data_IF_234308889040
#
_entry.id   IF_234308889040
#
_cell.length_a   1.000
_cell.length_b   1.000
_cell.length_c   1.000
_cell.angle_alpha   90.00
_cell.angle_beta   90.00
_cell.angle_gamma   90.00
#
_symmetry.space_group_name_H-M   'P 1'
#
loop_
_entity.id
_entity.type
_entity.pdbx_description
1 polymer ?
#
# COMPACT_ATOMS: atom_id res chain seq x y z
N UNK A 1 44.84 5.65 -8.68
CA UNK A 1 44.06 5.16 -9.96
C UNK A 1 43.23 5.57 -10.37
N UNK A 2 43.25 5.96 -11.96
CA UNK A 2 41.99 6.89 -12.46
C UNK A 2 41.22 5.92 -12.84
N UNK A 3 40.04 6.82 -12.72
CA UNK A 3 39.17 5.56 -13.40
C UNK A 3 38.24 5.03 -14.37
N UNK A 4 39.15 4.73 -15.13
CA UNK A 4 39.15 4.54 -16.81
C UNK A 4 39.38 3.13 -16.63
N UNK A 5 38.22 2.33 -17.63
CA UNK A 5 37.69 1.19 -17.60
C UNK A 5 36.96 -0.14 -16.77
N UNK A 6 36.25 0.63 -16.11
CA UNK A 6 34.74 -0.19 -15.17
C UNK A 6 34.16 -0.77 -15.94
N UNK A 7 33.58 -1.72 -16.10
CA UNK A 7 32.72 -2.48 -16.96
C UNK A 7 31.34 -1.32 -17.05
N UNK A 8 30.69 -2.31 -18.31
CA UNK A 8 29.51 -1.56 -17.95
C UNK A 8 28.49 -1.99 -17.14
N UNK A 9 28.44 -3.28 -17.61
CA UNK A 9 27.69 -3.91 -16.65
C UNK A 9 27.95 -3.71 -14.96
N UNK A 10 28.81 -3.58 -14.62
CA UNK A 10 28.94 -3.21 -13.19
C UNK A 10 28.52 -1.42 -12.82
N UNK A 11 28.75 -0.67 -13.47
CA UNK A 11 27.87 0.75 -13.69
C UNK A 11 26.19 0.54 -13.31
N UNK A 12 25.98 -0.53 -14.61
CA UNK A 12 24.48 -0.71 -14.13
C UNK A 12 24.58 -1.34 -12.96
N UNK A 13 25.22 -2.51 -12.72
CA UNK A 13 24.41 -2.87 -11.29
C UNK A 13 24.25 -1.84 -9.87
N UNK A 14 25.72 -1.05 -10.04
CA UNK A 14 25.73 -0.22 -8.99
C UNK A 14 24.60 0.74 -9.01
N UNK A 15 23.89 0.49 -10.66
CA UNK A 15 22.58 2.14 -10.10
C UNK A 15 21.39 1.16 -9.61
N UNK A 16 21.53 0.09 -10.23
CA UNK A 16 20.63 -0.77 -9.38
C UNK A 16 20.69 -1.09 -7.80
N UNK A 17 21.64 -0.89 -7.34
CA UNK A 17 21.92 -1.35 -5.71
C UNK A 17 21.79 0.01 -5.54
N UNK A 18 22.42 1.44 -5.81
CA UNK A 18 22.11 2.37 -5.48
C UNK A 18 19.83 2.80 -5.17
N UNK A 19 19.70 2.11 -6.73
CA UNK A 19 18.30 2.16 -6.70
C UNK A 19 17.37 1.97 -5.26
N UNK A 20 17.85 0.44 -5.16
CA UNK A 20 17.04 -0.55 -4.53
C UNK A 20 17.81 0.23 -2.48
N UNK A 21 18.69 0.68 -2.30
CA UNK A 21 19.28 1.16 -1.20
C UNK A 21 17.99 2.62 -1.15
N UNK A 22 18.08 3.35 -1.53
CA UNK A 22 17.40 4.28 -1.43
C UNK A 22 15.09 3.59 -1.60
N UNK A 23 14.92 2.40 -2.34
CA UNK A 23 13.78 2.65 -2.40
C UNK A 23 13.34 1.33 -0.95
N UNK A 24 14.54 0.51 -0.12
CA UNK A 24 14.19 0.25 1.13
C UNK A 24 13.94 0.53 2.38
N UNK A 25 14.50 2.04 2.29
CA UNK A 25 13.83 2.83 3.59
C UNK A 25 12.37 3.15 3.64
N UNK A 26 11.38 3.25 2.43
CA UNK A 26 10.04 3.31 2.22
C UNK A 26 9.61 2.11 2.70
N UNK A 27 10.07 1.06 1.85
CA UNK A 27 9.59 -0.29 2.52
C UNK A 27 9.63 -0.82 3.56
N UNK A 28 10.64 -0.37 4.67
CA UNK A 28 11.01 -0.46 5.87
C UNK A 28 9.37 -0.12 6.99
N UNK A 29 9.24 1.45 6.37
CA UNK A 29 7.79 2.02 7.09
C UNK A 29 6.47 1.91 6.94
N UNK A 30 7.09 0.83 5.46
CA UNK A 30 5.31 0.68 4.68
C UNK A 30 4.53 -0.06 5.59
N UNK A 31 4.94 -1.15 5.76
CA UNK A 31 3.46 -1.71 7.42
C UNK A 31 3.57 -1.00 8.57
N UNK A 32 4.20 -0.14 9.06
CA UNK A 32 3.92 1.23 10.00
C UNK A 32 2.17 1.71 9.42
N UNK A 33 2.85 2.27 8.12
CA UNK A 33 2.08 2.95 7.76
C UNK A 33 1.01 2.57 7.80
N UNK A 34 0.66 1.36 6.53
CA UNK A 34 -0.71 0.38 6.40
C UNK A 34 -1.26 0.27 7.34
N UNK A 35 -0.63 -0.29 8.68
CA UNK A 35 -1.06 -0.53 10.17
C UNK A 35 -1.73 1.17 10.86
N UNK A 36 -1.41 2.11 10.82
CA UNK A 36 -1.88 3.64 10.62
C UNK A 36 -3.29 3.71 9.77
N UNK A 37 -3.00 3.52 8.72
CA UNK A 37 -4.18 4.07 7.47
C UNK A 37 -5.40 2.83 8.03
N UNK A 38 -5.03 1.85 8.23
CA UNK A 38 -6.32 0.95 9.01
C UNK A 38 -6.99 0.87 10.06
N UNK A 39 -5.64 1.94 10.97
CA UNK A 39 -6.60 2.14 12.27
C UNK A 39 -7.63 3.35 12.15
N UNK A 40 -6.74 4.40 10.93
CA UNK A 40 -8.02 5.43 10.76
C UNK A 40 -9.40 5.15 10.32
N UNK A 41 -9.27 4.34 8.74
CA UNK A 41 -10.20 3.77 8.31
C UNK A 41 -10.87 2.83 9.21
N UNK A 42 -10.93 1.99 10.29
CA UNK A 42 -11.74 1.19 10.92
C UNK A 42 -12.50 2.13 12.06
N UNK A 43 -11.97 3.04 12.42
CA UNK A 43 -12.99 4.01 12.99
C UNK A 43 -14.35 5.07 12.20
N UNK A 44 -13.28 5.10 10.93
CA UNK A 44 -14.64 5.58 9.91
C UNK A 44 -15.55 4.22 9.52
N UNK A 45 -15.11 3.46 9.44
CA UNK A 45 -16.25 2.45 9.22
C UNK A 45 -17.37 2.60 10.64
N UNK A 46 -16.35 2.06 11.94
CA UNK A 46 -17.43 2.52 12.74
C UNK A 46 -18.23 3.52 12.98
N UNK A 47 -17.93 4.24 12.56
CA UNK A 47 -18.55 5.85 13.18
C UNK A 47 -19.88 5.62 11.19
N UNK A 48 -19.72 5.20 10.16
CA UNK A 48 -20.58 4.96 9.42
C UNK A 48 -21.65 3.86 9.21
N UNK A 49 -21.49 2.54 10.06
CA UNK A 49 -22.05 1.36 10.69
C UNK A 49 -23.34 1.67 11.47
N UNK A 50 -22.94 3.27 12.91
CA UNK A 50 -23.27 3.73 13.49
C UNK A 50 -24.18 4.96 13.67
N UNK A 51 -23.45 6.25 13.58
CA UNK A 51 -24.12 7.62 13.61
C UNK A 51 -24.46 7.83 12.41
N UNK A 52 -23.91 7.71 11.23
CA UNK A 52 -23.41 8.46 10.20
C UNK A 52 -25.38 8.37 9.03
N UNK A 53 -25.74 7.11 9.68
CA UNK A 53 -27.44 7.34 9.09
C UNK A 53 -28.36 8.68 9.68
N UNK A 54 -28.44 8.44 11.14
CA UNK A 54 -28.93 9.89 11.84
C UNK A 54 -28.18 10.88 11.52
N UNK A 55 -26.69 11.21 11.16
CA UNK A 55 -26.11 12.37 10.57
C UNK A 55 -26.33 13.15 9.41
N UNK A 56 -26.66 11.88 8.50
CA UNK A 56 -27.36 11.89 7.16
C UNK A 56 -28.47 12.96 7.22
N UNK A 57 -29.55 11.95 7.65
CA UNK A 57 -31.10 12.62 7.72
C UNK A 57 -30.82 13.71 8.91
N UNK A 58 -30.05 14.16 9.81
CA UNK A 58 -30.29 15.43 10.74
C UNK A 58 -29.80 16.88 9.72
N UNK A 59 -28.13 16.41 9.29
CA UNK A 59 -27.52 17.43 8.39
C UNK A 59 -27.26 17.17 6.56
N UNK A 60 -28.29 16.92 6.35
CA UNK A 60 -28.82 16.86 4.97
C UNK A 60 -27.53 17.70 3.38
N UNK A 61 -27.47 18.62 4.11
CA UNK A 61 -26.39 20.19 3.37
C UNK A 61 -25.58 20.08 3.70
N UNK A 62 -25.15 19.68 4.70
CA UNK A 62 -23.70 20.09 5.27
C UNK A 62 -22.26 19.49 4.19
N UNK A 63 -21.73 20.00 4.47
CA UNK A 63 -20.53 19.97 3.06
C UNK A 63 -19.43 18.82 3.67
N UNK A 64 -19.69 17.81 4.41
CA UNK A 64 -18.63 16.93 4.79
C UNK A 64 -18.59 15.32 3.68
N UNK A 65 -17.75 15.11 3.43
CA UNK A 65 -17.24 13.86 2.41
C UNK A 65 -17.62 12.80 2.83
N UNK A 66 -17.54 12.47 4.10
CA UNK A 66 -18.17 11.61 5.24
C UNK A 66 -19.81 11.50 4.55
N UNK A 67 -20.67 12.48 5.33
CA UNK A 67 -22.28 12.45 4.53
C UNK A 67 -22.32 12.44 3.21
N UNK A 68 -21.15 11.93 2.51
CA UNK A 68 -21.72 12.11 0.96
C UNK A 68 -22.58 10.36 0.53
N UNK A 69 -23.47 9.85 -0.02
CA UNK A 69 -24.14 8.81 -0.30
C UNK A 69 -23.02 7.57 -0.60
N UNK A 70 -22.38 7.74 -1.12
CA UNK A 70 -20.56 6.37 -1.35
C UNK A 70 -19.71 6.48 -0.54
N UNK A 71 -19.13 7.68 0.12
CA UNK A 71 -17.99 8.68 0.73
C UNK A 71 -17.31 7.37 1.23
N UNK A 72 -17.29 6.93 2.49
CA UNK A 72 -16.79 6.31 3.06
C UNK A 72 -16.79 4.25 3.06
N UNK A 73 -17.78 4.26 2.15
CA UNK A 73 -17.81 2.65 1.37
C UNK A 73 -17.17 2.82 0.03
N UNK A 74 -16.63 3.76 -0.94
CA UNK A 74 -15.92 3.57 -1.60
C UNK A 74 -14.24 4.11 -1.29
N UNK A 75 -14.07 4.65 0.14
CA UNK A 75 -12.76 4.51 0.60
C UNK A 75 -12.50 2.86 1.17
N UNK A 76 -13.65 2.24 1.55
CA UNK A 76 -13.05 0.99 2.13
C UNK A 76 -12.65 -0.11 1.38
N UNK A 77 -13.66 0.14 0.05
CA UNK A 77 -13.34 -0.82 -0.97
C UNK A 77 -11.85 -0.50 -1.67
N UNK A 78 -11.91 0.71 -2.35
CA UNK A 78 -10.22 0.92 -2.63
C UNK A 78 -9.18 0.85 -1.38
N UNK A 79 -8.91 0.76 -0.17
CA UNK A 79 -7.99 0.03 0.40
C UNK A 79 -8.30 -1.26 0.56
N UNK A 80 -9.16 -2.06 0.52
CA UNK A 80 -9.62 -3.27 0.83
C UNK A 80 -8.39 -4.19 -0.83
N UNK A 81 -9.00 -3.59 -1.94
CA UNK A 81 -8.24 -3.85 -3.25
C UNK A 81 -7.07 -3.16 -3.01
N UNK A 82 -6.46 -2.68 -2.75
CA UNK A 82 -4.99 -1.89 -2.38
C UNK A 82 -4.40 -3.31 -1.65
N UNK A 83 -4.52 -3.34 -0.57
CA UNK A 83 -4.14 -4.44 0.27
C UNK A 83 -4.17 -6.16 0.06
N UNK A 84 -5.33 -6.19 -1.19
CA UNK A 84 -4.88 -7.55 -1.53
C UNK A 84 -4.02 -7.54 -2.64
N UNK A 85 -4.05 -6.45 -3.58
CA UNK A 85 -2.96 -6.69 -4.74
C UNK A 85 -1.53 -6.57 -3.88
N UNK A 86 -1.50 -5.65 -3.07
CA UNK A 86 0.14 -5.62 -1.92
C UNK A 86 0.54 -7.12 -1.42
N UNK A 87 -0.79 -8.07 -1.07
CA UNK A 87 -0.45 -9.17 -0.44
C UNK A 87 -0.06 -10.10 -1.36
N UNK A 88 -0.40 -10.06 -2.75
CA UNK A 88 -0.46 -10.89 -4.12
C UNK A 88 0.69 -10.62 -4.42
N UNK A 89 0.96 -9.67 -4.74
CA UNK A 89 2.24 -9.38 -5.28
C UNK A 89 3.59 -9.17 -4.06
N UNK A 90 3.42 -9.64 -3.26
CA UNK A 90 4.36 -9.63 -2.02
C UNK A 90 4.72 -11.00 -1.39
N UNK A 91 3.25 -11.87 -1.17
CA UNK A 91 3.71 -13.27 -1.16
C UNK A 91 4.48 -13.71 -2.57
N UNK A 92 4.32 -13.33 -3.81
CA UNK A 92 4.99 -14.11 -5.35
C UNK A 92 5.90 -13.33 -4.88
N UNK A 93 6.83 -12.21 -4.79
CA UNK A 93 8.04 -12.00 -4.47
C UNK A 93 8.80 -12.78 -3.52
N UNK A 94 8.15 -13.17 -2.60
CA UNK A 94 8.88 -13.65 -1.27
C UNK A 94 9.27 -15.13 -1.63
N UNK A 95 7.86 -15.47 -2.42
CA UNK A 95 8.25 -16.63 -2.91
C UNK A 95 9.57 -17.64 -3.92
N UNK A 96 9.29 -16.28 -4.89
CA UNK A 96 10.76 -16.02 -5.87
C UNK A 96 11.52 -15.88 -5.46
N UNK A 97 11.86 -14.92 -4.73
CA UNK A 97 12.84 -14.97 -3.54
C UNK A 97 13.78 -16.67 -2.91
N UNK A 98 12.97 -16.50 -2.05
CA UNK A 98 12.58 -17.97 -1.36
C UNK A 98 13.28 -19.11 -2.16
N UNK A 99 13.36 -19.22 -3.43
CA UNK A 99 13.21 -20.54 -4.72
C UNK A 99 12.35 -21.27 -4.47
N UNK A 100 10.86 -20.79 -4.42
CA UNK A 100 9.40 -21.76 -4.20
C UNK A 100 9.08 -21.92 -5.51
N UNK A 101 9.53 -21.90 -6.77
CA UNK A 101 8.76 -21.84 -8.20
C UNK A 101 8.58 -23.86 -8.25
N UNK A 102 7.56 -23.99 -8.08
CA UNK A 102 6.69 -25.28 -8.45
C UNK A 102 7.82 -26.72 -8.91
N UNK A 103 7.53 -27.29 -7.36
CA UNK A 103 7.95 -28.88 -7.59
C UNK A 103 6.31 -29.22 -8.46
N UNK A 104 6.26 -29.18 -9.68
CA UNK A 104 5.40 -29.97 -10.59
C UNK A 104 5.21 -29.24 -12.19
N UNK A 105 6.20 -30.44 -12.48
CA UNK A 105 6.31 -30.42 -13.86
C UNK A 105 4.95 -31.33 -14.56
#
# INVERSE_FOLDING_TARGET
MTSENVPEHIKQADSRLRHITTVNEKWEAAGEQLAQDWASLRLLIEYYESQWGEDMERFPRAPYGVLSEDGVWNEMGRFYEALKEIRDVSTRIVHEYEGEETENA
#
